data_IF_945019910555
#
_entry.id   IF_945019910555
#
_cell.length_a   1.000
_cell.length_b   1.000
_cell.length_c   1.000
_cell.angle_alpha   90.00
_cell.angle_beta   90.00
_cell.angle_gamma   90.00
#
_symmetry.space_group_name_H-M   'P 1'
#
loop_
_entity.id
_entity.type
_entity.pdbx_description
1 polymer ?
#
# COMPACT_ATOMS: atom_id res chain seq x y z
N UNK A 1 14.28 -6.66 4.75
CA UNK A 1 14.35 -6.66 3.76
C UNK A 1 12.86 -6.07 3.21
N UNK A 2 13.11 -5.17 2.43
CA UNK A 2 12.21 -4.25 1.40
C UNK A 2 10.74 -5.35 0.49
N UNK A 3 9.77 -4.90 1.15
CA UNK A 3 8.38 -5.58 0.17
C UNK A 3 9.20 -4.33 -1.15
N UNK A 4 8.41 -4.97 -2.32
CA UNK A 4 8.47 -4.80 -3.63
C UNK A 4 7.19 -5.07 -4.00
N UNK A 5 6.58 -4.00 -4.71
CA UNK A 5 5.24 -3.72 -4.95
C UNK A 5 5.82 -4.10 -6.64
N UNK A 6 5.34 -5.25 -7.38
CA UNK A 6 5.18 -5.18 -8.72
C UNK A 6 3.56 -4.72 -9.44
N UNK A 7 3.20 -3.55 -10.29
CA UNK A 7 1.93 -3.55 -11.00
C UNK A 7 2.46 -4.49 -12.12
N UNK A 8 1.74 -5.16 -12.65
CA UNK A 8 2.03 -5.94 -13.97
C UNK A 8 0.18 -5.43 -14.33
N UNK A 9 0.75 -4.88 -15.53
CA UNK A 9 -0.77 -4.64 -16.70
C UNK A 9 -0.72 -5.30 -17.54
N UNK A 10 -1.38 -5.51 -18.19
CA UNK A 10 -1.78 -7.05 -19.62
C UNK A 10 -2.85 -6.02 -20.35
N UNK A 11 -2.74 -5.77 -21.71
CA UNK A 11 -3.99 -5.41 -22.78
C UNK A 11 -3.47 -5.82 -23.84
N UNK A 12 -4.01 -6.88 -24.90
CA UNK A 12 -4.83 -6.70 -25.59
C UNK A 12 -5.26 -7.51 -26.99
N UNK A 13 -6.69 -7.91 -26.93
CA UNK A 13 -7.35 -8.40 -28.35
C UNK A 13 -6.88 -9.64 -28.63
N UNK A 14 -7.48 -11.11 -28.86
CA UNK A 14 -7.46 -12.09 -29.82
C UNK A 14 -6.95 -13.45 -29.37
N UNK A 15 -6.37 -13.45 -28.35
CA UNK A 15 -6.09 -15.00 -27.77
C UNK A 15 -5.73 -14.91 -26.31
N UNK A 16 -6.22 -16.14 -25.84
CA UNK A 16 -5.89 -16.44 -24.30
C UNK A 16 -4.83 -16.49 -24.18
N UNK A 17 -4.49 -15.52 -23.15
CA UNK A 17 -3.36 -14.95 -23.09
C UNK A 17 -3.02 -14.86 -21.19
N UNK A 18 -2.61 -15.94 -20.95
CA UNK A 18 -2.13 -16.65 -19.66
C UNK A 18 -1.43 -15.81 -19.25
N UNK A 19 -1.04 -14.87 -17.89
CA UNK A 19 0.46 -14.66 -17.74
C UNK A 19 1.34 -15.33 -17.34
N UNK A 20 2.37 -15.11 -17.21
CA UNK A 20 4.03 -15.53 -17.08
C UNK A 20 3.87 -14.59 -15.99
N UNK A 21 4.37 -15.59 -14.40
CA UNK A 21 4.33 -15.15 -13.39
C UNK A 21 5.98 -15.55 -13.33
N UNK A 22 6.79 -14.35 -12.87
CA UNK A 22 8.26 -15.12 -12.37
C UNK A 22 8.49 -15.03 -10.75
N UNK A 23 8.47 -16.28 -10.65
CA UNK A 23 9.20 -16.07 -9.07
C UNK A 23 10.06 -15.56 -8.67
N UNK A 24 9.78 -14.03 -7.86
CA UNK A 24 11.11 -13.63 -7.63
C UNK A 24 11.24 -13.88 -5.70
N UNK A 25 12.64 -13.61 -5.45
CA UNK A 25 12.36 -14.27 -4.06
C UNK A 25 11.36 -13.08 -2.93
N UNK A 26 11.74 -11.53 -3.65
CA UNK A 26 11.26 -10.34 -3.12
C UNK A 26 10.02 -10.20 -3.39
N UNK A 27 9.17 -11.46 -4.20
CA UNK A 27 7.87 -11.45 -4.72
C UNK A 27 6.88 -11.61 -3.27
N UNK A 28 6.09 -11.35 -2.77
CA UNK A 28 5.26 -11.09 -1.63
C UNK A 28 3.79 -11.79 -1.91
N UNK A 29 3.38 -10.74 -2.86
CA UNK A 29 1.69 -10.83 -3.26
C UNK A 29 1.66 -10.42 -4.56
N UNK A 30 0.96 -11.07 -5.66
CA UNK A 30 0.56 -10.75 -6.83
C UNK A 30 -0.50 -9.95 -7.57
N UNK A 31 -0.88 -9.12 -7.32
CA UNK A 31 -2.29 -8.89 -7.99
C UNK A 31 -2.74 -8.61 -9.60
N UNK A 32 -3.75 -9.54 -9.37
CA UNK A 32 -4.46 -10.19 -10.95
C UNK A 32 -5.99 -9.43 -10.94
N UNK A 33 -6.13 -8.46 -11.76
CA UNK A 33 -7.31 -8.45 -12.73
C UNK A 33 -7.51 -9.15 -13.71
N UNK A 34 -8.88 -10.01 -13.73
CA UNK A 34 -9.55 -10.59 -14.53
C UNK A 34 -10.76 -10.95 -14.66
N UNK A 35 -11.56 -9.95 -15.94
CA UNK A 35 -12.79 -10.44 -15.48
C UNK A 35 -13.21 -11.81 -15.96
N UNK A 36 -12.39 -12.45 -16.24
CA UNK A 36 -13.20 -13.62 -16.46
C UNK A 36 -12.17 -14.86 -15.57
N UNK A 37 -12.26 -14.94 -14.21
CA UNK A 37 -11.44 -15.43 -13.45
C UNK A 37 -11.81 -16.85 -13.47
N UNK A 38 -12.76 -17.41 -13.85
CA UNK A 38 -13.39 -18.90 -13.84
C UNK A 38 -12.28 -19.59 -14.75
N UNK A 39 -12.34 -18.94 -15.86
CA UNK A 39 -11.34 -19.37 -17.07
C UNK A 39 -9.66 -19.49 -16.82
N UNK A 40 -9.22 -19.02 -15.89
CA UNK A 40 -8.05 -19.07 -15.10
C UNK A 40 -7.70 -19.37 -14.32
N UNK A 41 -8.98 -20.34 -13.65
CA UNK A 41 -8.59 -20.71 -11.99
C UNK A 41 -7.75 -21.75 -12.33
N UNK A 42 -7.48 -22.60 -13.33
CA UNK A 42 -6.28 -23.59 -13.19
C UNK A 42 -5.15 -23.28 -13.47
N UNK A 43 -4.75 -22.34 -14.00
CA UNK A 43 -3.60 -21.42 -13.83
C UNK A 43 -3.05 -20.93 -13.07
N UNK A 44 -4.04 -20.54 -11.95
CA UNK A 44 -4.24 -19.57 -11.14
C UNK A 44 -3.46 -20.38 -9.80
N UNK A 45 -4.49 -21.63 -9.74
CA UNK A 45 -3.88 -22.40 -8.79
C UNK A 45 -2.38 -22.75 -8.50
N UNK A 46 -1.29 -22.87 -9.18
CA UNK A 46 -0.05 -22.76 -9.08
C UNK A 46 0.84 -21.99 -8.19
N UNK A 47 -0.31 -20.60 -8.06
CA UNK A 47 0.47 -19.06 -7.40
C UNK A 47 -0.39 -18.94 -6.28
N UNK A 48 -1.48 -19.61 -6.18
CA UNK A 48 -2.39 -19.44 -5.15
C UNK A 48 -2.13 -19.03 -3.58
N UNK A 49 -0.93 -19.41 -3.48
CA UNK A 49 -0.20 -18.80 -1.99
C UNK A 49 -0.18 -17.55 -2.14
N UNK A 50 0.57 -17.37 -3.64
CA UNK A 50 0.93 -15.55 -3.72
C UNK A 50 0.19 -14.45 -4.33
N UNK A 51 -0.83 -15.01 -5.03
CA UNK A 51 -1.67 -14.42 -6.07
C UNK A 51 -3.51 -14.08 -5.24
N UNK A 52 -3.79 -12.62 -5.58
CA UNK A 52 -5.00 -12.25 -5.62
C UNK A 52 -5.54 -12.21 -6.43
N UNK A 53 -6.59 -12.43 -6.91
CA UNK A 53 -7.21 -12.41 -8.56
C UNK A 53 -8.66 -11.38 -8.13
N UNK A 54 -9.18 -10.40 -9.05
CA UNK A 54 -10.24 -9.64 -8.78
C UNK A 54 -11.07 -9.65 -9.97
N UNK A 55 -12.41 -9.68 -10.25
CA UNK A 55 -13.03 -9.80 -11.64
C UNK A 55 -13.83 -8.46 -11.38
N UNK A 56 -13.92 -7.38 -10.08
CA UNK A 56 -13.83 -6.28 -10.46
C UNK A 56 -12.71 -5.13 -9.95
N UNK A 57 -12.46 -4.17 -10.76
CA UNK A 57 -11.19 -2.97 -10.97
C UNK A 57 -11.02 -2.17 -9.50
N UNK A 58 -12.41 -2.08 -8.85
CA UNK A 58 -12.84 -1.15 -7.68
C UNK A 58 -11.82 -2.26 -6.65
N UNK A 59 -12.40 -3.61 -6.56
CA UNK A 59 -11.56 -3.87 -5.48
C UNK A 59 -10.19 -4.45 -5.54
N UNK A 60 -9.86 -4.71 -6.89
CA UNK A 60 -8.29 -4.68 -7.13
C UNK A 60 -7.41 -3.11 -6.13
N UNK A 61 -8.04 -2.01 -6.75
CA UNK A 61 -7.79 -0.75 -6.51
C UNK A 61 -7.55 -0.86 -5.31
N UNK A 62 -8.55 -0.64 -4.21
CA UNK A 62 -8.62 -0.58 -2.68
C UNK A 62 -7.64 -1.57 -1.98
N UNK A 63 -7.77 -3.01 -2.53
CA UNK A 63 -6.49 -3.62 -1.72
C UNK A 63 -5.41 -3.27 -2.10
N UNK A 64 -5.30 -2.98 -3.42
CA UNK A 64 -3.58 -2.31 -3.84
C UNK A 64 -2.82 -1.26 -2.93
N UNK A 65 -3.70 -0.50 -3.22
CA UNK A 65 -3.68 0.84 -2.47
C UNK A 65 -3.65 0.88 -0.83
N UNK A 66 -4.46 -0.17 -0.73
CA UNK A 66 -4.55 -0.55 1.26
C UNK A 66 -3.29 -1.41 0.96
N UNK A 67 -2.61 -2.16 0.85
CA UNK A 67 -1.25 -3.07 0.86
C UNK A 67 0.10 -1.71 0.93
N UNK A 68 -0.13 -1.02 0.16
CA UNK A 68 0.94 0.27 0.06
C UNK A 68 0.87 0.95 0.90
N UNK A 69 -0.12 1.50 1.35
CA UNK A 69 -0.22 2.03 2.87
C UNK A 69 0.36 1.37 3.97
N UNK A 70 -0.08 0.16 3.64
CA UNK A 70 0.74 -0.91 5.34
C UNK A 70 2.09 -0.90 5.26
N UNK A 71 2.37 -0.52 4.14
CA UNK A 71 4.01 -0.58 3.38
C UNK A 71 4.15 0.39 3.81
N UNK A 72 4.20 1.59 3.78
CA UNK A 72 4.27 2.74 4.79
C UNK A 72 4.27 2.89 5.98
N UNK A 73 3.15 2.55 6.40
CA UNK A 73 2.89 2.63 7.86
C UNK A 73 4.32 1.54 8.76
N UNK A 74 4.22 0.48 8.08
CA UNK A 74 5.46 -0.56 8.66
C UNK A 74 6.76 0.17 8.44
N UNK A 75 7.03 0.88 7.39
CA UNK A 75 8.43 1.56 7.16
C UNK A 75 8.72 2.45 8.16
N UNK A 76 7.65 3.28 8.27
CA UNK A 76 7.83 4.39 9.18
C UNK A 76 7.94 4.55 10.32
N UNK A 77 7.32 3.06 10.61
CA UNK A 77 7.78 2.66 12.03
C UNK A 77 9.06 2.24 12.20
N UNK A 78 9.54 1.80 11.61
CA UNK A 78 11.58 1.36 11.39
C UNK A 78 11.83 2.64 11.84
N UNK A 79 11.83 3.72 10.71
CA UNK A 79 12.63 5.02 10.94
C UNK A 79 12.24 6.05 12.18
N UNK A 80 10.88 5.67 12.74
CA UNK A 80 10.57 6.17 14.10
C UNK A 80 11.58 5.81 14.75
N UNK A 81 11.75 4.48 15.12
CA UNK A 81 12.57 3.09 16.21
C UNK A 81 14.24 3.80 15.79
N UNK A 82 14.17 4.17 14.45
CA UNK A 82 16.16 4.99 14.39
C UNK A 82 15.99 5.82 14.54
N UNK A 83 15.26 7.03 15.18
CA UNK A 83 15.07 7.78 15.29
C UNK A 83 15.31 9.54 14.24
N UNK A 84 15.39 8.81 12.79
CA UNK A 84 14.77 9.29 11.49
C UNK A 84 13.30 9.76 11.78
N UNK A 85 13.01 11.31 12.26
CA UNK A 85 11.38 11.42 12.40
C UNK A 85 11.15 11.74 11.18
N UNK A 86 11.77 12.91 10.23
CA UNK A 86 11.80 13.22 9.07
C UNK A 86 11.04 12.56 8.13
N UNK A 87 12.01 11.25 7.98
CA UNK A 87 11.65 10.44 7.22
C UNK A 87 10.31 9.68 7.28
N UNK A 88 10.38 9.25 8.58
CA UNK A 88 8.82 8.89 9.04
C UNK A 88 7.82 9.46 8.84
N UNK A 89 7.77 10.98 9.44
CA UNK A 89 6.47 11.66 8.87
C UNK A 89 6.36 11.57 7.41
N UNK A 90 7.33 11.77 6.34
CA UNK A 90 6.99 11.29 4.80
C UNK A 90 5.90 10.26 4.54
N UNK A 91 6.94 9.30 5.51
CA UNK A 91 6.19 8.51 4.66
C UNK A 91 4.80 7.61 5.62
N UNK A 92 4.12 8.60 6.82
CA UNK A 92 2.97 8.46 7.49
C UNK A 92 2.25 9.41 6.54
N UNK A 93 2.71 10.57 5.77
CA UNK A 93 1.55 11.61 5.08
C UNK A 93 1.60 11.01 4.06
N UNK A 94 2.44 9.90 2.88
CA UNK A 94 1.84 8.63 2.03
C UNK A 94 0.88 8.16 2.44
N UNK A 95 0.87 7.30 3.64
CA UNK A 95 0.20 6.37 4.24
C UNK A 95 -1.26 6.85 4.29
N UNK A 96 -1.39 8.15 4.80
CA UNK A 96 -2.40 9.05 5.36
C UNK A 96 -3.01 9.42 4.04
N UNK A 97 -2.70 9.87 2.82
CA UNK A 97 -3.30 10.00 1.62
C UNK A 97 -3.31 8.77 0.75
N UNK A 98 -3.01 7.27 0.74
CA UNK A 98 -3.58 6.81 0.19
C UNK A 98 -4.77 6.36 0.79
N UNK A 99 -4.90 6.05 2.44
CA UNK A 99 -6.04 5.24 3.02
C UNK A 99 -7.08 6.37 2.84
N UNK A 100 -6.59 7.79 2.44
CA UNK A 100 -7.82 8.62 2.44
C UNK A 100 -8.68 8.29 0.98
N UNK A 101 -7.89 7.93 0.14
CA UNK A 101 -7.98 7.79 -1.03
C UNK A 101 -8.88 6.81 -1.37
N UNK A 102 -8.13 5.12 -0.70
CA UNK A 102 -9.31 4.04 -0.30
C UNK A 102 -10.58 4.32 -0.01
N UNK A 103 -10.18 5.54 0.98
CA UNK A 103 -11.35 5.60 1.55
C UNK A 103 -13.02 6.10 1.03
N UNK A 104 -12.56 6.66 -0.18
CA UNK A 104 -13.00 7.35 -0.84
C UNK A 104 -14.00 6.02 -2.01
N UNK A 105 -13.40 5.08 -1.74
CA UNK A 105 -13.83 3.97 -2.37
C UNK A 105 -15.10 2.88 -1.78
N UNK A 106 -15.50 3.67 -0.52
CA UNK A 106 -16.02 2.31 0.79
C UNK A 106 -14.76 1.86 1.51
N UNK A 107 -15.01 1.76 2.49
CA UNK A 107 -14.71 0.80 3.35
C UNK A 107 -14.36 1.15 4.99
N UNK A 108 -15.29 0.88 6.18
CA UNK A 108 -15.32 1.36 6.81
C UNK A 108 -13.95 0.86 8.18
N UNK A 109 -13.24 -0.01 7.52
CA UNK A 109 -11.74 -0.09 8.24
C UNK A 109 -10.88 1.04 8.00
N UNK A 110 -10.77 1.17 6.95
CA UNK A 110 -9.80 2.65 6.59
C UNK A 110 -10.02 3.88 7.27
N UNK A 111 -10.90 3.92 7.54
CA UNK A 111 -11.58 5.38 8.71
C UNK A 111 -10.81 5.02 9.65
N UNK A 112 -10.82 3.69 10.40
CA UNK A 112 -10.12 3.62 11.78
C UNK A 112 -8.77 3.67 11.74
N UNK A 113 -8.27 3.09 10.45
CA UNK A 113 -6.45 3.26 10.35
C UNK A 113 -6.21 4.75 10.23
N UNK A 114 -6.81 5.30 9.74
CA UNK A 114 -6.53 7.24 9.17
C UNK A 114 -6.36 7.55 10.32
N UNK A 115 -7.21 7.46 11.06
CA UNK A 115 -7.81 8.19 12.75
C UNK A 115 -6.63 7.88 13.23
N UNK A 116 -5.74 6.83 13.64
CA UNK A 116 -4.85 6.71 13.95
C UNK A 116 -3.40 6.93 13.59
N UNK A 117 -3.65 7.13 12.35
CA UNK A 117 -2.20 7.59 11.49
C UNK A 117 -2.26 9.59 11.62
N UNK A 118 -3.54 9.63 11.88
CA UNK A 118 -3.36 11.27 12.04
C UNK A 118 -3.06 11.70 13.08
N UNK A 119 -3.42 11.03 14.55
CA UNK A 119 -3.10 10.60 15.85
C UNK A 119 -1.62 10.85 16.07
N UNK A 120 -0.81 10.31 15.44
CA UNK A 120 0.58 9.32 14.88
C UNK A 120 1.07 10.90 14.38
N UNK A 121 0.92 11.51 13.07
CA UNK A 121 1.11 12.84 12.50
C UNK A 121 1.62 13.72 13.43
N UNK A 122 0.20 13.90 14.11
CA UNK A 122 0.03 15.14 15.49
C UNK A 122 0.80 14.90 16.50
N UNK A 123 1.46 14.02 16.75
CA UNK A 123 1.87 13.77 18.16
C UNK A 123 3.81 13.84 17.70
N UNK A 124 4.08 13.05 17.00
CA UNK A 124 5.02 13.44 16.19
C UNK A 124 5.42 15.24 15.57
N UNK A 125 4.85 15.78 15.56
CA UNK A 125 4.59 17.39 15.29
C UNK A 125 4.92 18.10 16.07
N UNK A 126 4.28 17.09 17.36
CA UNK A 126 4.19 18.20 18.52
C UNK A 126 5.79 17.39 19.31
N UNK A 127 6.25 16.57 18.93
CA UNK A 127 6.77 16.05 19.54
C UNK A 127 8.46 16.62 19.35
N UNK A 128 8.44 16.92 18.08
CA UNK A 128 9.38 17.61 16.93
C UNK A 128 9.31 19.43 17.79
N UNK A 129 8.41 19.84 17.46
CA UNK A 129 8.17 21.18 17.81
C UNK A 129 8.89 21.93 19.17
N UNK A 130 8.51 21.12 20.25
CA UNK A 130 9.03 20.42 21.53
C UNK A 130 10.80 20.26 21.74
N UNK A 131 11.10 19.51 20.79
CA UNK A 131 12.66 19.38 20.56
C UNK A 131 13.45 20.77 20.42
N UNK A 132 12.53 21.20 18.81
CA UNK A 132 13.58 22.22 18.18
C UNK A 132 12.60 23.74 18.52
N UNK A 133 12.43 24.53 19.48
CA UNK A 133 11.45 25.33 19.48
C UNK A 133 11.74 26.69 18.66
N UNK A 134 12.79 26.70 18.37
CA UNK A 134 13.71 28.32 17.79
C UNK A 134 13.61 28.40 15.92
N UNK A 135 12.94 26.83 15.49
CA UNK A 135 13.20 27.46 13.87
C UNK A 135 11.97 27.71 12.99
N UNK A 136 10.74 28.46 13.87
CA UNK A 136 9.86 29.32 12.85
C UNK A 136 9.86 30.38 13.43
N UNK A 137 10.96 31.39 14.11
CA UNK A 137 10.37 32.98 14.45
C UNK A 137 12.16 33.21 13.19
N UNK A 138 11.73 33.11 12.37
CA UNK A 138 12.25 33.77 11.27
C UNK A 138 11.22 34.04 9.29
N UNK A 139 10.26 34.79 10.09
CA UNK A 139 9.85 35.32 8.71
C UNK A 139 8.91 36.75 9.52
#
# INVERSE_FOLDING_TARGET
>A
AGKTVFLITSGRLTRELVPQVYDFPCVITIFIYCAKIKDYIEWAIDYIQKMLMFDFDEDLLIRLTNEIANYFEEEAKTYENNGNVGHANGLLEWADWLYNDASTLEQASCKAIRENIRKRLLKLKTDHQIAHPNQFNNQ
#
